data_IF_535737638447
#
_entry.id   IF_535737638447
#
_cell.length_a   1.000
_cell.length_b   1.000
_cell.length_c   1.000
_cell.angle_alpha   90.00
_cell.angle_beta   90.00
_cell.angle_gamma   90.00
#
_symmetry.space_group_name_H-M   'P 1'
#
loop_
_entity.id
_entity.type
_entity.pdbx_description
1 polymer ?
#
# COMPACT_ATOMS: atom_id res chain seq x y z
N UNK A 1 -4.42 -5.82 3.32
CA UNK A 1 -2.96 -5.15 2.80
C UNK A 1 -2.05 -5.01 3.88
N UNK A 2 -2.08 -4.68 5.03
CA UNK A 2 -0.73 -4.70 5.65
C UNK A 2 -0.25 -6.27 6.18
N UNK A 3 -1.51 -6.77 6.55
CA UNK A 3 -1.00 -8.28 6.69
C UNK A 3 -0.16 -9.10 5.92
N UNK A 4 -0.49 -9.07 4.51
CA UNK A 4 -0.09 -9.91 3.13
C UNK A 4 1.50 -8.99 2.89
N UNK A 5 1.26 -7.58 2.83
CA UNK A 5 2.51 -6.98 2.67
C UNK A 5 3.62 -7.14 3.79
N UNK A 6 3.45 -7.13 5.10
CA UNK A 6 4.33 -7.20 6.31
C UNK A 6 4.44 -8.65 6.69
N UNK A 7 4.17 -9.82 5.97
CA UNK A 7 4.51 -11.09 5.72
C UNK A 7 5.62 -11.15 5.00
N UNK A 8 5.03 -10.78 3.54
CA UNK A 8 6.20 -10.14 2.59
C UNK A 8 7.03 -9.68 3.00
N UNK A 9 7.45 -8.80 3.55
CA UNK A 9 8.99 -7.91 3.87
C UNK A 9 9.86 -8.53 5.10
N UNK A 10 8.84 -9.16 5.74
CA UNK A 10 9.88 -10.10 6.85
C UNK A 10 10.26 -11.46 6.00
N UNK A 11 9.55 -11.98 4.67
CA UNK A 11 9.53 -13.11 4.25
C UNK A 11 11.08 -12.92 3.41
N UNK A 12 11.36 -11.93 2.96
CA UNK A 12 12.09 -11.24 2.17
C UNK A 12 13.29 -10.77 2.49
N UNK A 13 12.76 -10.20 4.09
CA UNK A 13 14.25 -9.56 5.08
C UNK A 13 15.34 -11.76 5.40
N UNK A 14 13.94 -12.75 6.11
CA UNK A 14 14.74 -13.79 6.15
C UNK A 14 15.78 -14.29 5.22
N UNK A 15 15.07 -14.36 3.69
CA UNK A 15 15.66 -14.22 2.60
C UNK A 15 17.47 -14.31 2.27
N UNK A 16 17.21 -12.43 2.43
CA UNK A 16 18.45 -12.28 2.08
C UNK A 16 20.11 -12.44 3.59
N UNK A 17 19.00 -12.48 4.66
CA UNK A 17 19.41 -12.59 5.91
C UNK A 17 20.40 -14.43 5.62
N UNK A 18 19.49 -14.85 5.22
CA UNK A 18 20.35 -16.33 4.84
C UNK A 18 21.65 -16.27 3.55
N UNK A 19 21.51 -15.44 2.21
CA UNK A 19 22.01 -15.03 1.82
C UNK A 19 23.08 -14.67 1.69
N UNK A 20 22.98 -13.77 3.09
CA UNK A 20 24.24 -13.27 3.05
C UNK A 20 25.35 -13.97 4.36
N UNK A 21 24.41 -14.59 4.81
CA UNK A 21 25.04 -15.48 5.90
C UNK A 21 25.62 -17.02 5.17
N UNK A 22 25.72 -16.89 3.84
CA UNK A 22 25.92 -17.87 3.06
C UNK A 22 25.37 -19.48 3.12
N UNK A 23 24.62 -19.31 3.80
CA UNK A 23 23.51 -20.55 4.03
C UNK A 23 22.27 -20.65 2.69
N UNK A 24 22.01 -19.87 2.00
CA UNK A 24 21.47 -19.79 0.40
C UNK A 24 21.92 -19.26 -0.23
N UNK A 25 22.18 -19.82 -1.68
CA UNK A 25 22.59 -19.27 -2.88
C UNK A 25 21.84 -18.59 -3.56
N UNK A 26 21.31 -17.47 -3.73
CA UNK A 26 20.32 -17.21 -4.75
C UNK A 26 20.66 -16.98 -6.30
N UNK A 27 19.52 -16.69 -7.12
CA UNK A 27 19.81 -17.16 -8.16
C UNK A 27 19.77 -15.37 -8.69
N UNK A 28 21.40 -15.68 -9.68
CA UNK A 28 21.49 -13.97 -10.29
C UNK A 28 20.93 -13.59 -11.47
N UNK A 29 20.29 -14.77 -12.37
CA UNK A 29 20.28 -13.92 -14.01
C UNK A 29 18.65 -13.96 -14.04
N UNK A 30 17.55 -15.18 -13.19
CA UNK A 30 16.51 -15.08 -13.15
C UNK A 30 15.94 -15.30 -11.67
N UNK A 31 14.80 -15.04 -10.94
CA UNK A 31 14.82 -15.69 -10.13
C UNK A 31 13.25 -15.75 -10.07
N UNK A 32 12.78 -16.54 -10.74
CA UNK A 32 11.32 -17.19 -10.46
C UNK A 32 10.43 -17.17 -9.29
N UNK A 33 11.50 -17.79 -8.13
CA UNK A 33 10.53 -18.54 -6.88
C UNK A 33 10.01 -16.78 -5.83
N UNK A 34 11.39 -15.80 -6.64
CA UNK A 34 10.82 -14.44 -6.36
C UNK A 34 9.98 -14.11 -6.61
N UNK A 35 9.72 -13.80 -8.16
CA UNK A 35 8.68 -13.47 -9.05
C UNK A 35 7.39 -13.88 -8.92
N UNK A 36 7.21 -15.25 -8.44
CA UNK A 36 6.04 -15.90 -8.37
C UNK A 36 5.18 -15.16 -6.78
N UNK A 37 6.13 -14.63 -6.13
CA UNK A 37 5.55 -14.06 -4.71
C UNK A 37 4.85 -12.96 -5.38
N UNK A 38 5.62 -12.29 -6.42
CA UNK A 38 4.86 -11.21 -6.70
C UNK A 38 3.54 -10.75 -7.51
N UNK A 39 3.50 -11.98 -7.73
CA UNK A 39 2.23 -12.42 -8.69
C UNK A 39 0.88 -12.21 -7.58
N UNK A 40 1.01 -12.88 -6.96
CA UNK A 40 0.03 -12.89 -5.56
C UNK A 40 0.08 -11.62 -4.73
N UNK A 41 0.95 -10.98 -4.54
CA UNK A 41 0.87 -9.84 -4.31
C UNK A 41 0.08 -8.50 -5.23
N UNK A 42 0.77 -9.03 -6.57
CA UNK A 42 0.17 -8.20 -7.72
C UNK A 42 -1.57 -8.48 -7.48
N UNK A 43 -2.09 -9.65 -7.78
CA UNK A 43 -3.11 -9.97 -7.99
C UNK A 43 -4.43 -9.52 -6.39
N UNK A 44 -3.87 -9.57 -5.33
CA UNK A 44 -4.80 -8.83 -3.71
C UNK A 44 -4.90 -7.47 -4.01
N UNK A 45 -3.40 -7.22 -4.15
CA UNK A 45 -3.17 -5.50 -4.59
C UNK A 45 -4.25 -4.72 -5.40
N UNK A 46 -4.22 -5.24 -6.77
CA UNK A 46 -5.15 -5.09 -7.60
C UNK A 46 -6.43 -4.72 -6.94
N UNK A 47 -6.75 -6.22 -6.01
CA UNK A 47 -8.39 -6.02 -6.02
C UNK A 47 -8.38 -5.12 -5.36
N UNK A 48 -7.59 -4.88 -3.90
CA UNK A 48 -7.33 -3.97 -3.26
C UNK A 48 -7.23 -2.34 -3.69
N UNK A 49 -6.73 -1.80 -4.74
CA UNK A 49 -6.88 -0.65 -5.43
C UNK A 49 -8.28 -0.38 -5.98
N UNK A 50 -8.69 -1.65 -6.70
CA UNK A 50 -10.07 -1.08 -7.20
C UNK A 50 -11.45 -1.43 -5.83
N UNK A 51 -10.90 -1.28 -4.58
CA UNK A 51 -11.71 -1.30 -3.41
C UNK A 51 -11.60 0.46 -2.82
N UNK A 52 -10.37 0.22 -3.12
CA UNK A 52 -9.56 1.90 -3.27
C UNK A 52 -10.23 3.07 -3.68
N UNK A 53 -10.97 2.69 -4.65
CA UNK A 53 -11.60 3.47 -5.61
C UNK A 53 -12.90 4.37 -5.24
N UNK A 54 -13.69 3.63 -4.06
CA UNK A 54 -14.67 4.02 -3.29
C UNK A 54 -14.32 4.87 -2.19
N UNK A 55 -13.03 4.87 -1.69
CA UNK A 55 -12.65 5.56 -0.22
C UNK A 55 -12.07 7.13 -0.78
N UNK A 56 -10.99 6.70 -1.66
CA UNK A 56 -10.43 8.03 -2.02
C UNK A 56 -9.34 7.74 -2.93
N UNK A 57 -8.91 8.61 -3.67
CA UNK A 57 -7.71 8.67 -4.70
C UNK A 57 -6.60 8.65 -4.21
N UNK A 58 -5.89 9.24 -3.00
CA UNK A 58 -4.91 8.86 -2.23
C UNK A 58 -4.23 7.22 -2.47
N UNK A 59 -5.58 6.81 -1.55
CA UNK A 59 -5.13 5.19 -1.58
C UNK A 59 -5.33 4.57 -2.58
N UNK A 60 -6.43 4.74 -3.49
CA UNK A 60 -6.19 4.36 -5.14
C UNK A 60 -4.88 4.24 -5.40
N UNK A 61 -3.81 5.64 -5.37
CA UNK A 61 -3.05 5.74 -6.24
C UNK A 61 -2.27 5.13 -5.18
N UNK A 62 -1.88 4.86 -4.06
CA UNK A 62 -0.73 4.16 -3.76
C UNK A 62 -0.74 2.55 -3.62
N UNK A 63 -2.20 1.97 -3.62
CA UNK A 63 -2.53 0.45 -4.48
C UNK A 63 -2.53 0.03 -6.09
N UNK A 64 -2.57 1.14 -6.30
CA UNK A 64 -2.63 0.84 -8.43
C UNK A 64 -1.56 0.95 -8.27
N UNK A 65 -0.07 1.93 -8.05
CA UNK A 65 1.26 1.79 -8.43
C UNK A 65 2.46 0.51 -7.54
N UNK A 66 1.29 0.32 -6.10
CA UNK A 66 1.73 -0.77 -5.30
C UNK A 66 1.81 -2.52 -6.38
N UNK A 67 0.54 -1.98 -6.88
CA UNK A 67 0.25 -3.38 -7.64
C UNK A 67 0.86 -3.56 -9.61
N UNK A 68 1.18 -2.29 -9.87
CA UNK A 68 1.70 -2.54 -10.89
C UNK A 68 3.18 -2.88 -10.72
N UNK A 69 3.61 -2.03 -9.76
CA UNK A 69 5.26 -2.43 -9.73
C UNK A 69 5.37 -3.92 -9.21
N UNK A 70 4.62 -4.38 -8.69
CA UNK A 70 4.16 -5.87 -8.43
C UNK A 70 4.28 -6.69 -9.35
N UNK A 71 3.53 -6.35 -10.78
CA UNK A 71 3.35 -7.05 -12.02
C UNK A 71 4.53 -6.95 -12.56
N UNK A 72 5.16 -5.64 -12.56
CA UNK A 72 6.43 -5.07 -12.99
C UNK A 72 7.61 -6.11 -12.52
N UNK A 73 7.75 -6.47 -11.21
CA UNK A 73 8.83 -7.06 -10.50
C UNK A 73 8.40 -8.79 -10.52
N UNK A 74 7.26 -9.19 -11.23
CA UNK A 74 6.84 -10.21 -11.32
C UNK A 74 7.25 -10.87 -12.62
N UNK A 75 7.17 -9.67 -13.89
CA UNK A 75 7.87 -10.08 -14.98
C UNK A 75 9.14 -9.99 -15.48
N UNK A 76 9.79 -9.03 -14.22
CA UNK A 76 11.28 -8.86 -14.29
C UNK A 76 12.53 -9.86 -13.97
N UNK A 77 11.72 -10.52 -12.52
CA UNK A 77 12.67 -11.68 -12.00
C UNK A 77 11.87 -13.00 -12.48
N UNK A 78 11.09 -13.25 -13.67
CA UNK A 78 10.86 -14.43 -14.21
C UNK A 78 11.55 -14.95 -15.28
N UNK A 79 11.56 -13.71 -15.93
CA UNK A 79 12.88 -13.63 -17.30
C UNK A 79 13.80 -12.90 -17.13
N UNK A 80 14.51 -12.57 -16.07
CA UNK A 80 15.33 -11.65 -15.93
C UNK A 80 16.45 -10.51 -16.61
N UNK A 81 14.77 -10.10 -16.75
CA UNK A 81 14.72 -8.61 -17.70
C UNK A 81 15.13 -7.27 -16.60
N UNK A 82 16.22 -7.07 -16.79
CA UNK A 82 17.38 -6.04 -15.83
C UNK A 82 16.65 -4.35 -16.14
N UNK A 83 16.12 -4.25 -17.17
CA UNK A 83 15.30 -2.99 -17.84
C UNK A 83 13.63 -3.00 -16.83
N UNK A 84 12.83 -4.23 -16.69
CA UNK A 84 11.58 -4.06 -16.19
C UNK A 84 11.66 -4.04 -14.37
N UNK A 85 13.51 -4.83 -13.97
CA UNK A 85 13.03 -4.49 -12.64
C UNK A 85 13.64 -3.18 -12.34
N UNK A 86 14.30 -2.47 -12.86
CA UNK A 86 14.39 -1.10 -12.70
C UNK A 86 13.39 -0.36 -12.88
N UNK A 87 12.45 -0.31 -14.04
CA UNK A 87 10.98 0.21 -13.97
C UNK A 87 9.98 -0.06 -12.96
N UNK A 88 10.16 -1.72 -12.12
CA UNK A 88 9.30 -1.94 -11.10
C UNK A 88 9.64 -1.07 -10.07
N UNK A 89 11.79 -0.71 -9.58
CA UNK A 89 11.84 -0.13 -8.75
C UNK A 89 11.26 1.19 -8.24
N UNK A 90 11.43 2.15 -10.17
CA UNK A 90 10.74 3.16 -9.85
C UNK A 90 9.26 3.70 -9.68
N UNK A 91 8.87 2.64 -9.86
CA UNK A 91 7.16 2.21 -9.30
C UNK A 91 7.09 2.07 -7.79
N UNK A 92 7.79 1.47 -7.39
CA UNK A 92 7.88 0.81 -5.83
C UNK A 92 7.82 2.30 -5.41
N UNK A 93 8.95 3.07 -5.85
CA UNK A 93 9.28 4.39 -4.96
C UNK A 93 8.48 5.43 -5.31
N UNK A 94 7.45 5.78 -6.41
CA UNK A 94 6.39 6.40 -6.13
C UNK A 94 5.41 5.95 -5.50
N UNK A 95 4.56 4.73 -5.45
CA UNK A 95 4.22 4.13 -4.24
C UNK A 95 4.43 4.35 -2.77
N UNK A 96 5.58 4.42 -2.60
CA UNK A 96 6.05 4.40 -1.35
C UNK A 96 6.01 5.90 -0.90
N UNK A 97 5.96 6.79 -2.21
CA UNK A 97 5.84 8.26 -1.77
C UNK A 97 4.44 8.71 -1.35
N UNK A 98 3.44 8.21 -2.55
CA UNK A 98 2.13 8.12 -2.06
C UNK A 98 1.49 7.71 -0.31
N UNK A 99 1.81 6.55 -0.41
CA UNK A 99 2.25 6.02 0.72
C UNK A 99 2.57 6.98 2.23
N UNK A 100 3.40 7.26 1.74
CA UNK A 100 3.50 8.61 3.01
C UNK A 100 3.04 9.92 2.99
N UNK A 101 2.92 10.07 1.98
CA UNK A 101 1.69 11.47 1.82
C UNK A 101 0.39 10.83 2.49
N UNK A 102 -0.60 9.39 2.16
CA UNK A 102 -1.63 9.12 2.75
C UNK A 102 -1.68 9.02 4.18
N UNK A 103 -0.45 8.18 4.65
CA UNK A 103 -0.70 7.78 6.25
C UNK A 103 -0.38 9.38 6.74
N UNK A 104 0.48 9.96 6.38
CA UNK A 104 0.67 11.62 6.98
C UNK A 104 -0.44 12.36 7.02
N UNK A 105 -1.25 12.43 6.64
CA UNK A 105 -2.39 13.16 5.77
C UNK A 105 -3.41 12.33 6.85
N UNK A 106 -3.92 11.20 6.83
CA UNK A 106 -4.78 10.73 8.12
C UNK A 106 -3.83 10.99 9.46
N UNK A 107 -3.05 10.77 10.33
CA UNK A 107 -2.14 11.33 11.14
C UNK A 107 -2.85 12.75 11.23
N UNK A 108 -2.33 13.73 10.30
CA UNK A 108 -2.47 14.91 10.74
C UNK A 108 -4.50 15.12 10.86
N UNK A 109 -4.54 14.76 10.22
CA UNK A 109 -6.39 14.50 10.41
C UNK A 109 -6.78 14.23 11.28
N UNK A 110 -6.58 12.76 11.89
CA UNK A 110 -6.76 12.16 13.53
C UNK A 110 -6.89 13.17 14.41
N UNK A 111 -4.89 14.02 14.58
CA UNK A 111 -4.89 14.54 15.17
C UNK A 111 -5.08 15.73 15.41
N UNK A 112 -5.56 16.54 14.55
CA UNK A 112 -6.58 17.89 14.12
C UNK A 112 -7.84 18.06 14.47
N UNK A 113 -8.29 16.89 14.51
CA UNK A 113 -9.84 16.42 13.86
C UNK A 113 -10.53 17.64 12.57
N UNK A 114 -9.36 17.97 11.70
CA UNK A 114 -9.78 18.70 10.61
C UNK A 114 -9.28 18.12 9.39
N UNK A 115 -9.73 18.12 8.15
CA UNK A 115 -9.00 18.22 6.95
C UNK A 115 -7.79 19.10 6.87
N UNK A 116 -6.65 18.47 6.91
CA UNK A 116 -5.37 19.66 6.89
C UNK A 116 -4.99 19.53 5.15
N UNK A 117 -4.34 17.88 5.30
CA UNK A 117 -4.18 17.86 3.84
C UNK A 117 -5.11 16.98 2.56
N UNK A 118 -5.53 17.56 1.64
CA UNK A 118 -6.59 16.63 1.10
C UNK A 118 -6.42 15.42 0.48
N UNK A 119 -6.96 14.02 0.99
CA UNK A 119 -7.47 12.66 0.40
C UNK A 119 -7.75 12.53 -1.06
N UNK A 120 -7.88 13.08 -1.24
CA UNK A 120 -8.94 13.04 -2.30
C UNK A 120 -10.12 12.56 -2.62
N UNK A 121 -11.26 12.46 -1.53
CA UNK A 121 -12.12 11.71 -1.17
C UNK A 121 -13.54 12.28 -2.28
N UNK A 122 -14.75 11.35 -2.48
CA UNK A 122 -15.47 11.88 -3.42
C UNK A 122 -15.79 13.09 -3.44
N UNK A 123 -16.77 13.48 -1.74
CA UNK A 123 -17.36 13.83 -1.15
C UNK A 123 -16.47 15.56 -1.12
N UNK A 124 -16.95 16.12 -2.12
CA UNK A 124 -15.88 17.63 -2.06
C UNK A 124 -16.00 18.42 -0.52
N UNK A 125 -16.96 18.43 0.21
CA UNK A 125 -16.66 19.09 1.39
C UNK A 125 -15.25 18.07 2.46
N UNK A 126 -15.11 16.89 2.29
CA UNK A 126 -14.65 16.47 2.82
C UNK A 126 -12.56 16.66 2.21
N UNK A 127 -12.67 17.17 1.41
CA UNK A 127 -11.72 18.01 0.75
C UNK A 127 -10.74 18.74 1.32
N UNK A 128 -11.48 19.75 1.73
CA UNK A 128 -11.44 21.56 2.34
C UNK A 128 -10.27 21.56 2.93
N UNK A 129 -9.81 22.27 3.22
CA UNK A 129 -8.56 22.27 4.11
C UNK A 129 -9.15 22.76 5.34
N UNK A 130 -8.57 22.69 6.75
CA UNK A 130 -9.48 23.24 7.61
C UNK A 130 -10.85 22.98 8.12
N UNK A 131 -11.57 22.09 7.29
CA UNK A 131 -12.82 21.72 7.43
C UNK A 131 -12.67 20.59 8.90
N UNK A 132 -13.96 20.52 9.35
CA UNK A 132 -14.43 19.33 10.37
C UNK A 132 -14.59 17.66 9.67
N UNK A 133 -13.90 17.03 10.08
CA UNK A 133 -13.98 15.54 9.26
C UNK A 133 -15.44 15.49 9.01
N UNK A 134 -16.07 15.06 7.79
CA UNK A 134 -17.11 14.59 7.70
C UNK A 134 -17.78 13.22 8.11
N UNK A 135 -16.94 12.26 8.12
CA UNK A 135 -17.30 10.63 8.99
C UNK A 135 -15.91 10.45 9.68
N UNK A 136 -16.47 10.30 11.08
CA UNK A 136 -15.21 10.48 11.96
C UNK A 136 -14.92 8.96 12.02
N UNK A 137 -13.19 8.22 11.52
CA UNK A 137 -13.05 7.28 11.63
C UNK A 137 -13.42 6.29 12.78
N UNK A 138 -13.80 7.11 14.18
CA UNK A 138 -14.33 6.46 15.34
C UNK A 138 -15.74 6.31 14.89
N UNK A 139 -16.50 5.24 15.07
CA UNK A 139 -17.52 4.82 15.40
C UNK A 139 -17.76 5.20 16.96
N UNK A 140 -19.06 6.44 17.42
CA UNK A 140 -19.07 6.62 18.77
C UNK A 140 -20.11 5.45 19.15
N UNK A 141 -20.34 4.65 18.37
CA UNK A 141 -21.01 3.40 18.94
C UNK A 141 -20.67 2.41 19.86
N UNK A 142 -19.76 2.50 20.72
CA UNK A 142 -18.93 1.86 21.55
C UNK A 142 -18.43 2.80 23.01
N UNK A 143 -19.19 3.97 23.22
CA UNK A 143 -18.56 4.43 24.34
C UNK A 143 -19.96 4.05 25.32
N UNK A 144 -19.59 3.60 26.28
CA UNK A 144 -20.63 3.32 27.29
C UNK A 144 -21.29 4.27 27.74
N UNK A 145 -23.13 4.46 27.54
CA UNK A 145 -23.37 5.68 27.65
C UNK A 145 -24.57 5.46 25.79
N UNK A 146 -24.22 5.74 24.89
CA UNK A 146 -24.49 6.05 23.99
C UNK A 146 -25.58 4.53 23.24
N UNK A 147 -27.13 5.42 23.36
CA UNK A 147 -28.27 4.20 23.37
C UNK A 147 -28.37 4.64 21.53
N UNK A 148 -28.41 3.18 21.26
CA UNK A 148 -28.39 3.00 19.85
C UNK A 148 -30.17 2.50 19.15
N UNK A 149 -30.39 3.20 18.95
CA UNK A 149 -32.17 3.23 18.34
C UNK A 149 -33.19 3.01 19.36
N UNK A 150 -34.15 3.27 18.71
CA UNK A 150 -35.71 2.84 19.70
C UNK A 150 -35.48 1.56 19.35
#
# INVERSE_FOLDING_TARGET
MHGIWGSFWIGYGILWAFAAAGALKLPTVHFPELGFWFVVLAAITWSGAVAALYENVALFAVLSTLAAGSTLAAIGFMNGISGVEKAAGWVFAFSAFFAWYTATAMMLEGTFRRVVLPLGKWKSVANVPGHKVVDPIEYPDGMPGVRVGQ
#
